data_IF_826933050717
#
_entry.id   IF_826933050717
#
_cell.length_a   1.000
_cell.length_b   1.000
_cell.length_c   1.000
_cell.angle_alpha   90.00
_cell.angle_beta   90.00
_cell.angle_gamma   90.00
#
_symmetry.space_group_name_H-M   'P 1'
#
loop_
_entity.id
_entity.type
_entity.pdbx_description
1 polymer ?
#
# COMPACT_ATOMS: atom_id res chain seq x y z
N UNK A 1 -15.24 -0.75 -43.67
CA UNK A 1 -15.53 -0.48 -42.29
C UNK A 1 -15.48 -1.02 -41.11
N UNK A 2 -15.21 -2.68 -41.24
CA UNK A 2 -15.01 -3.69 -40.00
C UNK A 2 -13.27 -3.67 -40.21
N UNK A 3 -12.62 -3.31 -40.88
CA UNK A 3 -11.25 -3.59 -40.71
C UNK A 3 -10.51 -2.08 -39.32
N UNK A 4 -11.20 -1.25 -39.30
CA UNK A 4 -10.44 -0.38 -38.41
C UNK A 4 -11.15 -0.72 -36.67
N UNK A 5 -11.80 -1.95 -36.90
CA UNK A 5 -12.38 -1.96 -35.23
C UNK A 5 -11.18 -2.85 -34.70
N UNK A 6 -10.61 -3.61 -35.74
CA UNK A 6 -9.66 -4.62 -34.82
C UNK A 6 -8.26 -4.28 -34.74
N UNK A 7 -8.03 -3.26 -35.43
CA UNK A 7 -6.82 -2.71 -34.76
C UNK A 7 -6.96 -1.97 -33.48
N UNK A 8 -8.39 -1.08 -33.43
CA UNK A 8 -8.21 -0.56 -31.97
C UNK A 8 -8.54 -1.00 -31.27
N UNK A 9 -9.40 -2.76 -31.15
CA UNK A 9 -8.99 -3.82 -29.88
C UNK A 9 -7.50 -4.29 -29.63
N UNK A 10 -7.04 -4.42 -30.34
CA UNK A 10 -5.09 -4.44 -30.66
C UNK A 10 -4.71 -3.86 -29.66
N UNK A 11 -4.85 -2.29 -29.96
CA UNK A 11 -4.12 -1.45 -29.17
C UNK A 11 -4.67 -0.97 -28.17
N UNK A 12 -5.87 -1.87 -27.48
CA UNK A 12 -6.10 -1.45 -26.14
C UNK A 12 -5.99 -2.68 -25.21
N UNK A 13 -6.08 -4.02 -26.22
CA UNK A 13 -5.37 -4.86 -25.63
C UNK A 13 -3.43 -5.02 -25.00
N UNK A 14 -3.09 -4.51 -26.10
CA UNK A 14 -1.59 -3.99 -25.70
C UNK A 14 -1.36 -3.07 -24.79
N UNK A 15 -2.69 -1.94 -24.07
CA UNK A 15 -2.23 -0.90 -23.71
C UNK A 15 -2.95 -1.66 -21.89
N UNK A 16 -3.57 -2.35 -22.28
CA UNK A 16 -4.20 -2.89 -20.85
C UNK A 16 -2.99 -4.10 -20.52
N UNK A 17 -2.27 -4.90 -21.52
CA UNK A 17 -1.42 -5.83 -21.17
C UNK A 17 -0.13 -4.98 -20.40
N UNK A 18 0.51 -3.90 -21.08
CA UNK A 18 1.38 -2.69 -20.55
C UNK A 18 1.29 -2.48 -18.94
N UNK A 19 0.01 -2.33 -18.52
CA UNK A 19 -0.43 -1.56 -17.43
C UNK A 19 -0.49 -2.83 -16.05
N UNK A 20 -1.49 -4.10 -16.92
CA UNK A 20 -1.05 -4.97 -16.23
C UNK A 20 0.79 -5.66 -15.83
N UNK A 21 1.64 -5.45 -17.15
CA UNK A 21 2.49 -5.81 -16.71
C UNK A 21 4.09 -4.82 -15.93
N UNK A 22 3.12 -3.36 -16.07
CA UNK A 22 4.02 -2.46 -15.00
C UNK A 22 3.55 -2.72 -13.41
N UNK A 23 2.45 -2.80 -13.25
CA UNK A 23 1.76 -3.14 -11.93
C UNK A 23 2.39 -4.83 -11.32
N UNK A 24 2.50 -5.68 -12.28
CA UNK A 24 3.09 -7.17 -12.21
C UNK A 24 4.66 -6.46 -11.87
N UNK A 25 4.99 -5.75 -12.67
CA UNK A 25 6.63 -5.81 -12.38
C UNK A 25 7.31 -5.09 -11.50
N UNK A 26 6.34 -3.72 -11.12
CA UNK A 26 6.42 -2.71 -10.24
C UNK A 26 6.70 -3.80 -9.12
N UNK A 27 5.56 -4.32 -9.02
CA UNK A 27 5.06 -5.58 -7.80
C UNK A 27 6.49 -6.36 -7.56
N UNK A 28 6.91 -7.27 -8.51
CA UNK A 28 7.91 -7.83 -8.66
C UNK A 28 9.47 -7.17 -8.48
N UNK A 29 9.60 -5.97 -9.53
CA UNK A 29 10.54 -5.09 -8.66
C UNK A 29 10.91 -4.95 -7.42
N UNK A 30 9.71 -4.39 -6.78
CA UNK A 30 9.34 -4.27 -5.20
C UNK A 30 9.72 -5.58 -4.23
N UNK A 31 9.51 -6.77 -4.86
CA UNK A 31 9.90 -7.54 -3.71
C UNK A 31 11.25 -8.30 -4.08
N UNK A 32 11.67 -8.10 -5.49
CA UNK A 32 12.69 -9.28 -5.58
C UNK A 32 14.31 -8.44 -5.54
N UNK A 33 14.01 -7.13 -5.88
CA UNK A 33 14.94 -6.05 -5.73
C UNK A 33 15.43 -5.42 -4.19
N UNK A 34 13.90 -5.54 -3.35
CA UNK A 34 13.84 -5.43 -2.30
C UNK A 34 14.49 -6.21 -1.64
N UNK A 35 14.46 -6.96 -1.92
CA UNK A 35 15.23 -8.47 -0.77
C UNK A 35 16.66 -8.62 -0.59
N UNK A 36 17.38 -7.55 -1.39
CA UNK A 36 19.06 -7.56 -1.13
C UNK A 36 19.60 -6.50 -1.17
N UNK A 37 19.58 -5.32 -1.83
CA UNK A 37 20.47 -4.25 -1.01
C UNK A 37 20.35 -2.54 -0.92
N UNK A 38 19.17 -1.97 -1.51
CA UNK A 38 18.57 -1.03 -1.77
C UNK A 38 17.02 -0.74 -0.42
N UNK A 39 16.37 -1.20 0.35
CA UNK A 39 15.76 -1.11 0.82
C UNK A 39 15.37 0.22 1.80
N UNK A 40 16.39 1.35 1.70
CA UNK A 40 16.70 2.51 2.37
C UNK A 40 16.29 3.75 1.70
N UNK A 41 16.94 3.51 0.33
CA UNK A 41 16.68 4.58 -0.66
C UNK A 41 15.50 5.14 -1.49
N UNK A 42 14.32 4.12 -1.11
CA UNK A 42 12.93 4.62 -1.47
C UNK A 42 11.54 4.71 -0.68
N UNK A 43 11.80 5.47 -0.04
CA UNK A 43 10.64 5.77 1.08
C UNK A 43 9.55 6.38 0.44
N UNK A 44 10.29 7.51 -0.68
CA UNK A 44 9.48 8.15 -1.18
C UNK A 44 8.81 7.50 -2.59
N UNK A 45 8.66 6.32 -2.70
CA UNK A 45 8.30 5.50 -3.86
C UNK A 45 6.21 5.22 -3.06
N UNK A 46 6.34 4.95 -1.94
CA UNK A 46 5.68 4.49 -0.74
C UNK A 46 4.14 5.46 -0.89
N UNK A 47 5.15 6.87 -0.65
CA UNK A 47 4.01 8.02 -0.59
C UNK A 47 3.48 8.51 -2.08
N UNK A 48 4.58 8.66 -3.09
CA UNK A 48 3.96 8.64 -4.73
C UNK A 48 2.90 8.18 -4.93
N UNK A 49 2.60 6.73 -4.65
CA UNK A 49 1.61 5.99 -5.04
C UNK A 49 -0.18 6.64 -4.53
N UNK A 50 -0.01 6.97 -3.78
CA UNK A 50 -1.99 7.50 -2.97
C UNK A 50 -1.63 9.29 -3.79
N UNK A 51 -0.34 9.56 -3.79
CA UNK A 51 -0.09 10.90 -4.13
C UNK A 51 -0.66 11.26 -5.59
N UNK A 52 -0.20 10.00 -6.46
CA UNK A 52 -0.16 10.09 -7.76
C UNK A 52 -1.50 9.36 -8.39
N UNK A 53 -1.99 9.02 -7.79
CA UNK A 53 -3.16 8.30 -7.90
C UNK A 53 -4.26 9.21 -7.65
N UNK A 54 -4.27 10.17 -6.40
CA UNK A 54 -5.21 11.38 -5.95
C UNK A 54 -5.02 12.58 -7.42
N UNK A 55 -3.58 12.81 -7.75
CA UNK A 55 -3.66 13.88 -8.60
C UNK A 55 -3.81 13.17 -10.09
N UNK A 56 -4.19 12.30 -10.12
CA UNK A 56 -4.43 11.57 -11.32
C UNK A 56 -5.98 11.47 -11.81
N UNK A 57 -7.08 10.74 -10.55
CA UNK A 57 -7.81 10.77 -10.47
C UNK A 57 -8.68 11.79 -10.52
N UNK A 58 -8.17 13.28 -9.62
CA UNK A 58 -8.42 14.91 -9.43
C UNK A 58 -9.97 14.94 -10.75
N UNK A 59 -8.91 15.05 -12.44
CA UNK A 59 -9.58 15.66 -13.18
C UNK A 59 -11.09 14.81 -13.26
N UNK A 60 -10.95 13.44 -13.46
CA UNK A 60 -12.43 12.71 -13.90
C UNK A 60 -12.89 12.07 -12.46
N UNK A 61 -12.86 12.60 -11.31
CA UNK A 61 -13.59 11.82 -10.05
C UNK A 61 -15.26 12.14 -10.26
N UNK A 62 -15.32 13.90 -10.34
CA UNK A 62 -16.69 14.04 -10.58
C UNK A 62 -17.12 13.18 -11.71
N UNK A 63 -16.52 12.73 -12.77
CA UNK A 63 -17.58 12.05 -14.02
C UNK A 63 -17.69 10.98 -12.94
N UNK A 64 -16.49 10.27 -12.79
CA UNK A 64 -16.80 8.59 -12.24
C UNK A 64 -17.99 8.49 -11.24
N UNK A 65 -17.93 9.69 -10.46
CA UNK A 65 -18.81 9.67 -9.19
C UNK A 65 -20.00 9.98 -9.84
N UNK A 66 -20.36 10.91 -10.49
CA UNK A 66 -21.66 11.14 -11.50
C UNK A 66 -22.30 10.00 -12.37
N UNK A 67 -21.28 8.77 -12.65
CA UNK A 67 -21.65 7.66 -13.39
C UNK A 67 -21.49 6.69 -12.44
N UNK A 68 -21.39 6.32 -11.54
CA UNK A 68 -21.44 5.50 -10.37
C UNK A 68 -22.98 6.01 -9.78
N UNK A 69 -23.00 7.00 -9.24
CA UNK A 69 -25.03 7.12 -9.04
C UNK A 69 -25.32 6.74 -9.48
N UNK A 70 -25.46 7.31 -11.16
CA UNK A 70 -26.44 7.28 -12.56
C UNK A 70 -26.52 5.32 -12.62
N UNK A 71 -25.83 5.11 -12.77
CA UNK A 71 -25.79 3.40 -13.21
C UNK A 71 -26.87 2.96 -11.30
N UNK A 72 -26.05 2.75 -10.00
CA UNK A 72 -26.64 2.90 -8.81
C UNK A 72 -28.43 2.99 -8.87
N UNK A 73 -28.68 4.53 -9.34
CA UNK A 73 -30.39 5.08 -9.25
C UNK A 73 -30.80 3.76 -10.62
N UNK A 74 -30.24 3.75 -11.84
CA UNK A 74 -30.62 2.91 -12.89
C UNK A 74 -30.82 1.37 -12.11
N UNK A 75 -29.75 0.85 -11.57
CA UNK A 75 -30.20 -0.56 -11.07
C UNK A 75 -31.76 -0.22 -10.37
N UNK A 76 -31.20 0.42 -9.24
CA UNK A 76 -32.84 0.27 -8.29
C UNK A 76 -34.10 0.45 -8.88
N UNK A 77 -34.04 1.02 -10.14
CA UNK A 77 -35.35 1.36 -10.85
C UNK A 77 -35.55 0.85 -11.88
N UNK A 78 -34.99 -0.64 -12.02
CA UNK A 78 -34.98 -1.66 -13.13
C UNK A 78 -35.99 -3.10 -12.35
N UNK A 79 -37.24 -2.84 -12.88
CA UNK A 79 -37.62 -3.83 -12.07
C UNK A 79 -36.77 -5.53 -12.14
N UNK A 80 -36.66 -5.67 -13.05
CA UNK A 80 -36.14 -6.76 -13.11
C UNK A 80 -34.80 -6.85 -12.39
N UNK A 81 -34.01 -6.05 -12.11
CA UNK A 81 -32.94 -6.02 -11.22
C UNK A 81 -33.04 -6.18 -10.00
N UNK A 82 -34.39 -5.30 -9.52
CA UNK A 82 -34.79 -5.35 -8.22
C UNK A 82 -35.15 -6.79 -7.84
N UNK A 83 -35.91 -7.36 -8.57
CA UNK A 83 -35.97 -8.95 -8.38
C UNK A 83 -34.88 -9.35 -8.43
N UNK A 84 -34.03 -9.67 -8.95
CA UNK A 84 -32.96 -10.39 -9.13
C UNK A 84 -31.81 -10.26 -8.21
N UNK A 85 -31.73 -8.53 -8.03
CA UNK A 85 -30.55 -8.49 -6.58
C UNK A 85 -31.10 -8.24 -5.66
N UNK A 86 -31.76 -7.13 -5.60
CA UNK A 86 -31.85 -6.49 -4.66
C UNK A 86 -32.76 -6.82 -3.69
N UNK A 87 -33.69 -7.66 -4.04
CA UNK A 87 -34.87 -8.23 -3.45
C UNK A 87 -34.36 -9.61 -2.24
N UNK A 88 -33.47 -10.28 -3.51
CA UNK A 88 -32.62 -11.47 -2.75
C UNK A 88 -31.87 -11.53 -1.75
N UNK A 89 -32.25 -12.89 -1.08
CA UNK A 89 -31.06 -12.59 0.37
C UNK A 89 -29.60 -12.66 0.40
N UNK A 90 -29.40 -13.51 -0.79
CA UNK A 90 -27.80 -13.67 -1.28
C UNK A 90 -27.50 -12.43 -1.29
N UNK A 91 -27.75 -11.19 -1.84
CA UNK A 91 -27.22 -10.20 -2.58
C UNK A 91 -26.60 -8.96 -1.24
N UNK A 92 -27.07 -10.20 0.12
CA UNK A 92 -26.25 -9.99 1.44
C UNK A 92 -25.21 -10.80 1.52
N UNK A 93 -25.27 -11.75 1.54
CA UNK A 93 -24.46 -12.84 1.74
C UNK A 93 -23.31 -12.57 0.91
N UNK A 94 -23.17 -12.35 -0.10
CA UNK A 94 -22.25 -12.11 -1.55
C UNK A 94 -21.57 -10.97 -0.96
N UNK A 95 -21.25 -9.90 0.04
CA UNK A 95 -20.43 -9.29 0.59
C UNK A 95 -20.87 -8.31 1.40
N UNK A 96 -22.37 -8.48 1.91
CA UNK A 96 -22.57 -7.26 3.18
C UNK A 96 -23.38 -6.22 2.48
N UNK A 97 -23.25 -5.13 3.46
CA UNK A 97 -23.95 -3.59 2.55
C UNK A 97 -23.10 -3.05 0.95
N UNK A 98 -21.68 -3.27 1.35
CA UNK A 98 -20.80 -2.99 0.78
C UNK A 98 -20.35 -3.41 -0.65
N UNK A 99 -21.16 -5.43 -0.85
CA UNK A 99 -20.86 -6.04 -2.12
C UNK A 99 -21.81 -6.09 -2.63
N UNK A 100 -23.10 -5.33 -2.26
CA UNK A 100 -24.76 -5.39 -2.63
C UNK A 100 -24.80 -3.88 -3.48
N UNK A 101 -24.42 -3.01 -2.96
CA UNK A 101 -23.96 -1.77 -3.71
C UNK A 101 -23.25 -1.89 -4.97
N UNK A 102 -22.00 -2.38 -4.93
CA UNK A 102 -20.74 -2.64 -6.11
C UNK A 102 -21.77 -3.52 -7.27
N UNK A 103 -22.07 -4.82 -6.60
CA UNK A 103 -22.53 -5.76 -7.74
C UNK A 103 -24.11 -5.12 -8.28
N UNK A 104 -25.16 -4.23 -7.62
CA UNK A 104 -26.25 -2.99 -8.05
C UNK A 104 -25.87 -2.24 -9.39
N UNK A 105 -24.53 -1.82 -8.80
CA UNK A 105 -23.33 -0.97 -10.08
C UNK A 105 -23.25 -0.78 -11.31
N UNK A 106 -22.92 -2.29 -11.20
CA UNK A 106 -22.37 -2.96 -12.05
C UNK A 106 -23.62 -4.03 -13.26
N UNK A 107 -24.18 -3.93 -12.51
CA UNK A 107 -25.77 -4.06 -12.87
C UNK A 107 -26.67 -3.13 -13.88
N UNK A 108 -26.70 -1.94 -12.84
CA UNK A 108 -26.96 -1.02 -13.67
C UNK A 108 -26.62 -0.36 -14.31
N UNK A 109 -24.66 -0.36 -14.83
CA UNK A 109 -23.80 -0.01 -15.91
C UNK A 109 -24.42 -0.64 -16.90
N UNK A 110 -24.52 -1.57 -17.21
CA UNK A 110 -25.57 -3.24 -18.28
C UNK A 110 -26.78 -2.16 -18.60
N UNK A 111 -27.28 -2.19 -17.65
CA UNK A 111 -28.61 -1.61 -18.30
C UNK A 111 -28.53 -0.27 -18.78
N UNK A 112 -27.88 0.55 -18.40
CA UNK A 112 -27.74 1.62 -18.86
C UNK A 112 -26.69 1.74 -20.50
N UNK A 113 -26.23 0.78 -20.27
CA UNK A 113 -25.11 0.42 -21.78
C UNK A 113 -26.36 -0.33 -22.68
N UNK A 114 -27.54 -0.99 -22.59
CA UNK A 114 -28.42 -1.46 -23.34
C UNK A 114 -29.32 -0.65 -23.88
N UNK A 115 -29.80 0.27 -22.66
CA UNK A 115 -30.57 1.02 -22.91
C UNK A 115 -29.97 1.93 -24.24
N UNK A 116 -28.82 2.71 -23.82
CA UNK A 116 -28.01 3.78 -25.24
C UNK A 116 -27.51 2.92 -26.82
N UNK A 117 -27.24 1.35 -26.50
CA UNK A 117 -27.98 1.01 -27.71
C UNK A 117 -29.04 1.18 -28.72
N UNK A 118 -30.24 0.89 -27.39
CA UNK A 118 -31.49 0.71 -28.02
C UNK A 118 -31.92 2.02 -28.69
N UNK A 119 -31.71 2.69 -28.18
CA UNK A 119 -31.87 4.39 -28.14
C UNK A 119 -31.09 4.98 -29.64
N UNK A 120 -30.73 4.70 -30.65
CA UNK A 120 -29.87 4.87 -31.23
C UNK A 120 -29.19 6.31 -31.51
N UNK A 121 -28.68 6.61 -30.15
CA UNK A 121 -27.93 7.92 -29.57
C UNK A 121 -26.64 8.05 -29.85
N UNK A 122 -26.68 8.13 -31.76
CA UNK A 122 -25.12 8.35 -31.86
C UNK A 122 -24.96 9.31 -31.53
N UNK A 123 -25.39 10.51 -31.14
CA UNK A 123 -24.17 11.70 -31.14
C UNK A 123 -24.24 11.93 -29.56
N UNK A 124 -24.46 11.22 -28.44
CA UNK A 124 -24.42 11.45 -27.03
C UNK A 124 -22.81 11.55 -26.71
N UNK A 125 -22.02 12.63 -26.61
CA UNK A 125 -20.97 12.54 -26.19
C UNK A 125 -19.86 11.51 -25.72
N UNK A 126 -18.82 10.39 -26.54
CA UNK A 126 -18.20 9.79 -25.89
C UNK A 126 -17.90 9.36 -24.33
N UNK A 127 -18.13 10.67 -23.68
CA UNK A 127 -17.75 10.94 -22.76
C UNK A 127 -18.82 10.13 -21.41
N UNK A 128 -19.91 10.48 -22.07
CA UNK A 128 -21.61 10.03 -21.00
C UNK A 128 -21.92 8.38 -20.87
N UNK A 129 -20.83 7.56 -22.06
CA UNK A 129 -20.91 6.07 -21.64
C UNK A 129 -20.60 5.68 -20.92
N UNK A 130 -21.07 5.53 -19.38
CA UNK A 130 -20.02 4.60 -18.23
C UNK A 130 -18.94 3.61 -18.72
N UNK A 131 -17.92 3.69 -18.97
CA UNK A 131 -17.10 2.73 -19.20
C UNK A 131 -16.64 1.76 -18.05
N UNK A 132 -17.03 0.57 -18.07
CA UNK A 132 -17.08 -0.14 -16.92
C UNK A 132 -15.27 -0.18 -16.55
N UNK A 133 -14.53 -0.83 -17.84
CA UNK A 133 -13.00 -0.43 -18.02
C UNK A 133 -12.83 0.81 -17.29
N UNK A 134 -12.96 2.24 -17.17
CA UNK A 134 -12.00 3.29 -16.46
C UNK A 134 -12.91 3.19 -14.91
N UNK A 135 -13.88 2.49 -14.39
CA UNK A 135 -14.25 2.38 -13.26
C UNK A 135 -13.57 1.62 -12.43
N UNK A 136 -13.16 0.32 -13.35
CA UNK A 136 -12.39 -0.66 -12.99
C UNK A 136 -10.91 -0.18 -12.96
N UNK A 137 -10.65 0.50 -13.53
CA UNK A 137 -9.24 1.13 -13.49
C UNK A 137 -8.98 2.05 -12.10
N UNK A 138 -10.05 2.81 -11.79
CA UNK A 138 -10.26 3.73 -10.73
C UNK A 138 -10.38 3.34 -9.82
N UNK A 139 -10.98 2.21 -9.32
CA UNK A 139 -11.19 1.34 -8.22
C UNK A 139 -10.20 0.28 -8.18
N UNK A 140 -9.51 -0.10 -9.07
CA UNK A 140 -8.21 -1.16 -8.51
C UNK A 140 -7.11 0.03 -8.12
N UNK A 141 -6.71 0.87 -8.99
CA UNK A 141 -6.27 2.37 -8.23
C UNK A 141 -6.43 2.59 -7.03
N UNK A 142 -7.60 2.89 -6.61
CA UNK A 142 -8.08 3.15 -5.03
C UNK A 142 -8.04 2.24 -4.17
N UNK A 143 -7.87 1.12 -4.72
CA UNK A 143 -7.38 -0.32 -3.44
C UNK A 143 -5.91 -0.26 -3.53
N UNK A 144 -5.36 -0.22 -4.50
CA UNK A 144 -4.11 0.16 -4.25
C UNK A 144 -3.12 1.28 -3.76
N UNK A 145 -3.99 2.18 -3.70
CA UNK A 145 -3.42 3.72 -3.00
C UNK A 145 -4.10 3.29 -1.71
N UNK A 146 -5.21 2.55 -1.41
CA UNK A 146 -5.46 2.80 0.51
C UNK A 146 -4.32 1.49 1.15
N UNK A 147 -4.32 0.67 0.07
CA UNK A 147 -3.36 -0.59 0.64
C UNK A 147 -1.72 0.41 0.86
N UNK A 148 -1.03 0.76 -0.23
CA UNK A 148 0.09 1.75 -0.05
C UNK A 148 -0.13 2.83 1.51
N UNK A 149 -1.25 3.50 1.19
CA UNK A 149 -1.24 4.17 2.70
C UNK A 149 -1.29 3.30 3.91
N UNK A 150 -1.64 2.62 3.94
CA UNK A 150 -1.82 1.89 5.09
C UNK A 150 -0.47 1.25 5.44
N UNK A 151 0.48 0.80 4.81
CA UNK A 151 1.46 0.43 4.54
C UNK A 151 2.32 1.96 4.95
N UNK A 152 2.52 2.67 4.20
CA UNK A 152 3.10 3.76 5.07
C UNK A 152 2.52 4.35 6.49
N UNK A 153 1.21 4.37 6.79
CA UNK A 153 0.72 4.75 8.18
C UNK A 153 1.51 3.80 9.20
N UNK A 154 1.50 2.18 8.98
CA UNK A 154 2.30 1.57 9.78
C UNK A 154 3.37 1.61 10.05
N UNK A 155 4.33 2.06 8.53
CA UNK A 155 5.87 1.94 9.16
C UNK A 155 6.05 3.39 9.80
N UNK A 156 4.93 4.34 9.75
CA UNK A 156 5.50 5.33 10.71
C UNK A 156 5.12 5.29 11.23
N UNK A 157 4.60 4.67 11.82
CA UNK A 157 3.92 4.49 13.30
C UNK A 157 4.82 3.40 14.06
N UNK A 158 5.52 2.33 13.38
CA UNK A 158 6.70 1.29 14.13
C UNK A 158 7.84 2.24 14.64
N UNK A 159 8.38 3.27 13.36
CA UNK A 159 9.48 4.35 12.94
C UNK A 159 9.19 5.22 14.19
N UNK A 160 8.16 5.75 14.67
CA UNK A 160 7.51 6.32 15.64
C UNK A 160 8.18 5.79 17.00
N UNK A 161 8.01 4.47 17.40
CA UNK A 161 7.92 3.70 18.02
C UNK A 161 9.44 3.29 18.23
N UNK A 162 10.19 3.58 17.66
CA UNK A 162 11.90 2.68 17.54
C UNK A 162 12.00 1.63 17.11
N UNK A 163 10.80 0.83 16.40
CA UNK A 163 10.89 -0.24 15.95
C UNK A 163 11.24 -0.74 14.67
N UNK A 164 12.15 -1.38 14.35
CA UNK A 164 12.33 -1.64 12.54
C UNK A 164 11.37 -3.02 11.99
N UNK A 165 11.39 -2.94 10.86
CA UNK A 165 10.86 -3.81 10.60
C UNK A 165 11.28 -5.39 10.98
N UNK A 166 12.49 -5.63 10.99
CA UNK A 166 13.08 -6.70 11.71
C UNK A 166 12.22 -7.37 12.88
N UNK A 167 12.85 -6.26 13.96
CA UNK A 167 11.98 -6.68 14.58
C UNK A 167 10.26 -6.79 14.96
N UNK A 168 10.19 -6.08 14.50
CA UNK A 168 8.37 -6.45 14.41
C UNK A 168 7.95 -7.80 13.73
N UNK A 169 8.80 -8.26 12.91
CA UNK A 169 8.72 -9.78 11.69
C UNK A 169 8.92 -11.02 12.26
N UNK A 170 10.22 -10.48 13.41
CA UNK A 170 11.07 -11.61 14.21
C UNK A 170 9.58 -12.51 14.86
N UNK A 171 9.34 -13.51 15.25
CA UNK A 171 8.45 -14.40 15.36
C UNK A 171 8.40 -13.97 17.05
N UNK A 172 7.19 -13.63 17.72
CA UNK A 172 7.05 -13.72 19.34
C UNK A 172 7.53 -15.44 19.43
N UNK A 173 8.07 -16.21 19.03
CA UNK A 173 8.19 -17.57 18.86
C UNK A 173 8.69 -17.74 20.42
N UNK A 174 7.84 -18.28 21.49
CA UNK A 174 7.93 -18.57 22.74
C UNK A 174 8.56 -17.53 23.80
N UNK A 175 7.62 -16.63 23.92
CA UNK A 175 6.98 -15.31 25.42
C UNK A 175 7.09 -16.10 26.32
N UNK A 176 6.35 -17.43 26.10
CA UNK A 176 5.43 -18.31 26.88
C UNK A 176 6.14 -19.11 28.10
N UNK A 177 7.23 -19.45 27.38
CA UNK A 177 8.61 -20.05 28.57
C UNK A 177 9.17 -18.92 29.20
N UNK A 178 8.30 -18.97 30.72
CA UNK A 178 8.56 -18.19 31.89
C UNK A 178 9.84 -17.34 32.55
N UNK A 179 11.02 -18.29 32.05
CA UNK A 179 12.38 -18.26 32.59
C UNK A 179 13.46 -18.16 31.92
N UNK A 180 13.36 -17.82 30.21
CA UNK A 180 14.12 -17.94 29.35
C UNK A 180 14.46 -16.30 29.17
N UNK A 181 16.22 -15.79 29.91
CA UNK A 181 16.43 -14.35 29.65
C UNK A 181 16.70 -13.91 27.96
N UNK A 182 15.55 -13.52 27.17
CA UNK A 182 15.83 -12.12 25.96
C UNK A 182 16.43 -13.28 25.09
N UNK A 183 15.83 -13.48 24.04
CA UNK A 183 16.54 -14.33 22.57
C UNK A 183 17.12 -13.14 22.09
N UNK A 184 17.34 -12.13 22.18
CA UNK A 184 18.06 -10.53 21.66
C UNK A 184 19.11 -10.59 22.43
N UNK A 185 20.08 -10.35 21.55
CA UNK A 185 21.92 -9.90 21.92
C UNK A 185 21.94 -9.00 21.21
N UNK A 186 22.46 -7.54 21.66
CA UNK A 186 23.84 -6.64 21.42
C UNK A 186 25.02 -6.72 21.24
N UNK A 187 25.55 -6.98 20.40
CA UNK A 187 27.19 -6.85 20.26
C UNK A 187 28.26 -5.57 19.63
N UNK A 188 28.61 -5.65 20.91
CA UNK A 188 29.15 -4.21 20.73
C UNK A 188 30.66 -4.19 21.30
N UNK A 189 31.40 -3.57 19.99
CA UNK A 189 33.01 -4.09 20.21
C UNK A 189 33.62 -3.07 21.15
N UNK A 190 34.43 -4.09 21.61
CA UNK A 190 34.78 -3.46 22.80
C UNK A 190 36.27 -2.76 22.71
N UNK A 191 36.43 -1.86 22.88
CA UNK A 191 38.19 -1.16 22.33
C UNK A 191 39.34 -1.70 23.16
N UNK A 192 38.91 -2.26 24.24
CA UNK A 192 39.93 -2.49 25.10
C UNK A 192 41.17 -3.69 25.12
N UNK A 193 40.09 -4.85 24.14
CA UNK A 193 41.01 -5.83 23.39
C UNK A 193 40.83 -5.63 22.45
N UNK A 194 41.99 -6.37 21.17
CA UNK A 194 41.85 -6.63 19.44
C UNK A 194 41.01 -7.93 19.44
N UNK A 195 39.80 -7.75 19.70
CA UNK A 195 39.03 -9.00 19.12
C UNK A 195 38.47 -9.64 19.86
N UNK A 196 38.07 -8.39 21.37
CA UNK A 196 36.80 -8.78 22.49
C UNK A 196 35.53 -8.00 22.39
N UNK A 197 34.09 -9.06 21.68
CA UNK A 197 32.85 -8.40 21.50
C UNK A 197 32.42 -8.47 22.96
N UNK A 198 31.86 -7.27 23.50
CA UNK A 198 30.90 -7.43 24.73
C UNK A 198 29.26 -8.18 24.11
N UNK A 199 29.08 -8.95 24.28
CA UNK A 199 27.72 -9.86 23.86
C UNK A 199 26.48 -9.19 25.73
N UNK A 200 25.33 -8.46 25.10
CA UNK A 200 25.18 -7.95 26.04
C UNK A 200 23.36 -7.95 25.57
N UNK A 201 22.60 -9.16 26.76
CA UNK A 201 20.99 -9.68 26.47
C UNK A 201 20.34 -7.94 26.76
N UNK A 202 19.33 -7.65 25.93
CA UNK A 202 18.26 -6.46 25.69
C UNK A 202 17.14 -7.46 26.33
N UNK A 203 16.69 -6.53 27.64
CA UNK A 203 15.70 -6.67 28.47
C UNK A 203 14.23 -7.26 27.26
N UNK A 204 13.37 -7.84 27.69
CA UNK A 204 11.62 -7.83 27.14
C UNK A 204 11.23 -6.72 27.53
N UNK A 205 10.67 -6.14 25.82
CA UNK A 205 9.91 -4.43 25.58
C UNK A 205 11.10 -3.34 25.52
N UNK A 206 12.45 -3.54 25.95
CA UNK A 206 13.04 -2.51 25.50
C UNK A 206 13.29 -2.49 24.07
N UNK A 207 13.72 -1.41 23.16
CA UNK A 207 13.87 -1.19 21.83
C UNK A 207 15.10 -0.37 21.69
N UNK A 208 15.93 -1.09 20.99
CA UNK A 208 17.38 -0.62 21.01
C UNK A 208 17.32 1.43 20.54
N UNK A 209 16.68 1.24 19.54
CA UNK A 209 16.84 2.73 18.66
C UNK A 209 15.35 3.27 19.20
N UNK A 210 14.79 3.48 20.67
CA UNK A 210 13.81 4.10 20.74
C UNK A 210 13.87 5.61 21.70
N UNK A 211 14.36 6.60 20.83
CA UNK A 211 15.00 7.53 21.23
C UNK A 211 13.61 8.65 21.89
N UNK A 212 12.65 8.36 21.76
CA UNK A 212 11.03 8.71 21.83
C UNK A 212 10.17 9.42 20.76
N UNK A 213 9.09 9.49 20.87
CA UNK A 213 8.14 9.33 19.93
C UNK A 213 8.91 11.22 18.92
N UNK A 214 9.25 12.02 19.54
CA UNK A 214 9.62 13.09 19.02
C UNK A 214 10.66 13.42 18.20
N UNK A 215 11.47 12.69 19.24
CA UNK A 215 12.95 12.38 18.81
C UNK A 215 13.55 11.17 17.71
N UNK A 216 12.78 10.75 17.83
CA UNK A 216 12.21 9.47 16.23
C UNK A 216 11.82 10.52 15.03
N UNK A 217 10.82 11.30 15.46
CA UNK A 217 10.44 12.02 14.39
C UNK A 217 11.01 13.05 14.14
N UNK A 218 11.85 13.92 14.58
CA UNK A 218 13.02 14.43 14.40
C UNK A 218 14.17 13.92 13.58
N UNK A 219 14.40 12.60 14.18
CA UNK A 219 15.84 12.00 13.52
C UNK A 219 14.70 11.52 12.15
N UNK A 220 14.16 10.98 11.57
CA UNK A 220 13.07 11.25 9.95
C UNK A 220 12.75 12.19 9.59
N UNK A 221 12.66 13.34 10.22
CA UNK A 221 12.96 14.84 9.37
C UNK A 221 13.53 15.20 9.09
N UNK A 222 14.52 15.06 9.36
CA UNK A 222 16.27 15.30 9.97
C UNK A 222 16.67 14.70 8.88
N UNK A 223 16.50 13.50 7.95
CA UNK A 223 17.15 12.73 6.76
C UNK A 223 16.95 13.62 5.63
N UNK A 224 17.73 13.26 4.66
CA UNK A 224 17.36 13.92 3.78
C UNK A 224 16.68 12.86 2.21
N UNK A 225 15.85 13.34 1.84
CA UNK A 225 14.66 12.77 1.21
C UNK A 225 15.20 12.27 -0.08
N UNK A 226 16.78 12.42 -0.35
CA UNK A 226 17.21 11.60 -1.61
C UNK A 226 18.91 11.20 -0.72
N UNK A 227 19.51 10.05 -0.49
CA UNK A 227 20.39 9.81 0.31
C UNK A 227 21.58 10.01 -1.28
N UNK A 228 22.51 11.22 -0.24
CA UNK A 228 23.74 11.45 -1.20
C UNK A 228 24.15 10.42 -1.18
N UNK A 229 24.40 9.65 -2.74
CA UNK A 229 25.47 8.44 -2.83
C UNK A 229 26.87 9.05 -2.85
N UNK A 230 27.27 9.08 -1.43
CA UNK A 230 28.23 9.01 -0.59
C UNK A 230 29.20 7.32 -0.62
N UNK A 231 29.65 7.13 -1.83
CA UNK A 231 30.22 6.19 -2.27
C UNK A 231 31.53 4.97 -1.58
N UNK A 232 31.61 6.09 -0.38
CA UNK A 232 32.77 5.50 0.62
C UNK A 232 32.99 5.98 2.25
N UNK A 233 31.37 6.45 2.72
CA UNK A 233 31.43 6.72 3.62
C UNK A 233 31.25 5.39 4.67
N UNK A 234 32.03 5.85 6.07
CA UNK A 234 32.08 4.44 7.27
C UNK A 234 31.29 4.19 7.62
N UNK A 235 30.83 3.01 7.68
CA UNK A 235 28.75 2.85 8.38
C UNK A 235 28.71 3.73 9.81
N UNK A 236 27.99 4.49 9.72
CA UNK A 236 27.57 5.96 10.86
C UNK A 236 26.59 4.80 11.46
N UNK A 237 26.87 3.99 12.90
CA UNK A 237 25.79 3.54 13.64
C UNK A 237 24.63 4.48 13.65
N UNK A 238 23.16 4.12 14.22
CA UNK A 238 22.27 4.61 14.20
C UNK A 238 22.40 4.85 15.91
N UNK A 239 21.89 6.27 15.92
CA UNK A 239 21.91 6.69 17.54
C UNK A 239 21.31 5.24 18.50
N UNK A 240 21.91 4.68 19.56
CA UNK A 240 21.13 3.79 20.40
C UNK A 240 20.42 4.63 21.44
N UNK A 241 19.53 4.11 22.48
CA UNK A 241 19.25 4.98 23.07
C UNK A 241 19.75 5.39 24.35
N UNK A 242 20.20 6.35 24.37
CA UNK A 242 21.34 6.49 26.25
C UNK A 242 20.70 5.92 27.02
N UNK A 243 19.21 5.45 27.81
CA UNK A 243 19.42 4.53 28.77
C UNK A 243 19.73 3.43 28.57
N UNK A 244 19.43 2.98 27.53
CA UNK A 244 20.15 1.56 27.28
C UNK A 244 21.93 1.85 27.34
N UNK A 245 22.57 2.89 26.83
CA UNK A 245 23.98 2.79 27.13
C UNK A 245 24.18 2.97 28.54
N UNK A 246 23.43 3.51 29.12
CA UNK A 246 23.81 3.86 30.88
C UNK A 246 24.04 2.86 31.66
N UNK A 247 22.50 1.93 31.24
CA UNK A 247 23.17 0.54 31.71
C UNK A 247 23.86 -0.42 31.16
N UNK A 248 24.23 0.06 30.33
CA UNK A 248 25.26 -1.39 29.51
C UNK A 248 26.16 -0.80 30.51
N UNK A 249 26.80 0.66 30.34
CA UNK A 249 27.95 0.98 30.98
C UNK A 249 28.11 0.83 32.74
N UNK A 250 27.00 0.45 32.77
CA UNK A 250 26.64 -0.06 34.79
C UNK A 250 27.22 -1.19 35.00
N UNK A 251 27.34 -1.79 33.62
CA UNK A 251 27.54 -3.34 33.92
C UNK A 251 28.79 -3.74 33.38
N UNK A 252 29.39 -2.87 32.77
CA UNK A 252 31.08 -3.22 32.85
C UNK A 252 31.85 -2.56 33.80
N UNK A 253 31.59 -1.50 34.24
CA UNK A 253 32.15 -1.37 35.75
C UNK A 253 32.26 -2.15 36.93
#
# INVERSE_FOLDING_TARGET
>A
MVTRRRGRQYLEGVLIAAVYFFIGYSWYLCNVEIGIRRLWTNEAYFHAVPLAFSIGVYPVAKAVWSQLVAALKASQASESLQQIWWTKKYSWALGGPIGRYLIGTVLGIQVLRKQAVAEDQVYRSLFDVPHLRTISIVALGLILSLFSLALVLKTIQQLLNGRTTFETLRPLTRSDRRDNPSDVFICIPSTDSIGSKLVVPILPGEHVYDLGSRENLRSLLSRPFIPEDNTRKEFDWPIIDPTLIHRLQSKIK
#
